data_IF_552068040139
#
_entry.id   IF_552068040139
#
_cell.length_a   1.000
_cell.length_b   1.000
_cell.length_c   1.000
_cell.angle_alpha   90.00
_cell.angle_beta   90.00
_cell.angle_gamma   90.00
#
_symmetry.space_group_name_H-M   'P 1'
#
loop_
_entity.id
_entity.type
_entity.pdbx_description
1 polymer ?
#
# COMPACT_ATOMS: atom_id res chain seq x y z
N UNK A 1 -1.29 -9.93 0.11
CA UNK A 1 0.20 -9.50 -0.25
C UNK A 1 0.32 -7.74 0.36
N UNK A 2 1.02 -7.49 0.96
CA UNK A 2 1.67 -6.62 1.29
C UNK A 2 2.53 -5.22 0.11
N UNK A 3 2.42 -4.32 0.23
CA UNK A 3 3.62 -3.16 -0.79
C UNK A 3 3.09 -2.20 -0.53
N UNK A 4 4.40 -1.82 -0.92
CA UNK A 4 4.74 -0.13 -0.37
C UNK A 4 5.11 0.50 -1.84
N UNK A 5 4.68 1.16 -2.09
CA UNK A 5 5.21 2.00 -3.07
C UNK A 5 5.38 3.35 -3.18
N UNK A 6 6.11 4.31 -3.83
CA UNK A 6 7.02 5.50 -4.34
C UNK A 6 5.96 6.39 -4.86
N UNK A 7 5.84 7.86 -5.09
CA UNK A 7 4.77 8.95 -6.38
C UNK A 7 5.65 8.22 -7.22
N UNK A 8 6.72 7.38 -7.72
CA UNK A 8 6.91 7.18 -9.32
C UNK A 8 6.89 5.95 -9.55
N UNK A 9 5.84 5.37 -8.82
CA UNK A 9 5.21 3.54 -8.57
C UNK A 9 6.40 2.49 -8.83
N UNK A 10 7.42 3.23 -8.39
CA UNK A 10 8.47 2.05 -7.83
C UNK A 10 7.98 1.56 -6.18
N UNK A 11 8.15 -0.13 -6.30
CA UNK A 11 8.15 -0.84 -5.02
C UNK A 11 9.32 -0.47 -4.20
N UNK A 12 9.04 0.05 -3.14
CA UNK A 12 9.67 -0.11 -2.04
C UNK A 12 10.25 -1.15 -1.17
N UNK A 13 9.10 -1.66 -0.84
CA UNK A 13 8.84 -3.47 0.14
C UNK A 13 7.32 -4.19 -0.55
N UNK A 14 7.62 -5.41 -0.75
CA UNK A 14 7.13 -6.44 -1.36
C UNK A 14 6.61 -7.48 0.17
N UNK A 15 5.76 -7.68 0.87
CA UNK A 15 5.51 -9.20 1.37
C UNK A 15 4.07 -9.77 0.76
N UNK A 16 5.11 -11.63 0.12
CA UNK A 16 3.79 -12.09 -0.32
C UNK A 16 2.82 -12.17 0.47
N UNK A 17 1.31 -12.01 0.28
CA UNK A 17 0.77 -12.35 1.79
C UNK A 17 0.58 -14.33 1.83
N UNK A 18 0.06 -13.85 3.37
CA UNK A 18 -0.47 -15.35 4.08
C UNK A 18 -1.52 -15.68 2.97
N UNK A 19 -1.46 -17.41 3.11
CA UNK A 19 -2.70 -18.35 2.77
C UNK A 19 -3.42 -17.93 3.68
N UNK A 20 -5.09 -17.92 3.27
CA UNK A 20 -6.04 -17.25 3.41
C UNK A 20 -6.38 -16.06 3.83
N UNK A 21 -7.84 -15.81 4.67
CA UNK A 21 -8.21 -14.33 4.92
C UNK A 21 -7.46 -13.61 6.25
N UNK A 22 -5.97 -13.25 6.38
CA UNK A 22 -5.27 -12.67 6.83
C UNK A 22 -5.92 -11.41 7.30
N UNK A 23 -5.96 -10.32 8.11
CA UNK A 23 -6.57 -9.13 8.47
C UNK A 23 -5.10 -8.29 7.72
N UNK A 24 -5.56 -7.12 7.04
CA UNK A 24 -4.20 -6.33 6.45
C UNK A 24 -3.84 -5.43 8.18
N UNK A 25 -3.91 -5.45 9.16
CA UNK A 25 -3.38 -5.33 10.40
C UNK A 25 -2.19 -6.18 10.83
N UNK A 26 -2.67 -7.55 10.26
CA UNK A 26 -1.66 -9.36 10.70
C UNK A 26 -0.55 -8.66 10.03
N UNK A 27 -0.69 -8.87 8.53
CA UNK A 27 0.30 -8.54 7.84
C UNK A 27 1.42 -7.70 7.84
N UNK A 28 0.87 -6.49 8.26
CA UNK A 28 2.04 -5.15 8.58
C UNK A 28 2.24 -5.47 9.20
N UNK A 29 2.17 -6.19 10.50
CA UNK A 29 2.45 -6.53 11.97
C UNK A 29 3.67 -7.15 11.59
N UNK A 30 3.30 -8.19 10.88
CA UNK A 30 4.45 -9.54 10.72
C UNK A 30 5.66 -8.88 9.74
N UNK A 31 5.19 -7.50 8.92
CA UNK A 31 5.83 -7.36 7.98
C UNK A 31 7.14 -6.36 8.96
N UNK A 32 7.00 -5.95 10.11
CA UNK A 32 7.65 -5.18 11.34
C UNK A 32 8.31 -5.64 12.06
N UNK A 33 8.40 -7.69 12.12
CA UNK A 33 9.17 -8.04 13.19
C UNK A 33 10.43 -7.82 12.60
N UNK A 34 11.14 -7.30 14.08
CA UNK A 34 12.05 -7.29 13.99
C UNK A 34 13.71 -8.54 14.10
N UNK A 35 12.90 -9.51 13.72
CA UNK A 35 13.26 -11.04 13.85
C UNK A 35 13.79 -11.11 12.36
N UNK A 36 13.02 -10.52 11.33
CA UNK A 36 12.74 -10.74 10.04
C UNK A 36 13.90 -10.60 9.47
N UNK A 37 14.49 -10.59 8.72
CA UNK A 37 16.02 -10.15 7.54
C UNK A 37 15.53 -9.08 6.44
N UNK A 38 14.13 -9.26 6.53
CA UNK A 38 13.67 -7.97 5.21
C UNK A 38 12.36 -7.28 5.96
N UNK A 39 12.50 -7.39 7.26
CA UNK A 39 11.45 -6.13 8.28
C UNK A 39 11.60 -5.08 7.62
N UNK A 40 10.25 -4.87 7.21
CA UNK A 40 9.90 -3.32 6.70
C UNK A 40 10.18 -1.91 8.08
N UNK A 41 11.11 -1.37 7.78
CA UNK A 41 11.16 0.16 8.55
C UNK A 41 10.64 1.07 8.41
N UNK A 42 10.12 1.78 9.05
CA UNK A 42 9.57 3.36 8.36
C UNK A 42 10.34 4.41 9.54
N UNK A 43 11.34 4.68 8.63
CA UNK A 43 12.66 5.65 9.45
C UNK A 43 12.28 6.87 9.44
N UNK A 44 12.56 7.23 10.79
CA UNK A 44 12.93 8.38 11.56
C UNK A 44 11.86 9.36 10.82
N UNK A 45 10.94 10.27 11.57
CA UNK A 45 10.65 11.15 11.05
C UNK A 45 9.82 11.37 9.59
N UNK A 46 9.74 9.84 9.26
CA UNK A 46 9.08 9.60 8.01
C UNK A 46 7.79 8.93 8.31
N UNK A 47 6.36 9.21 7.12
CA UNK A 47 5.57 8.89 7.47
C UNK A 47 4.78 8.09 6.30
N UNK A 48 4.07 7.01 6.42
CA UNK A 48 3.30 6.28 4.94
C UNK A 48 1.92 6.63 5.12
N UNK A 49 1.51 6.78 4.27
CA UNK A 49 0.36 6.36 3.68
C UNK A 49 -0.63 5.55 3.78
N UNK A 50 -1.48 5.13 4.69
CA UNK A 50 -2.43 3.69 4.49
C UNK A 50 -3.67 4.23 4.54
N UNK A 51 -4.20 2.51 3.51
CA UNK A 51 -5.71 2.24 3.68
C UNK A 51 -6.79 2.81 4.69
N UNK A 52 -7.52 2.82 4.89
CA UNK A 52 -8.58 3.12 6.04
C UNK A 52 -8.73 2.06 6.67
N UNK A 53 -8.68 0.96 6.40
CA UNK A 53 -8.51 -0.53 7.14
C UNK A 53 -7.14 -0.75 8.10
N UNK A 54 -6.33 0.13 8.07
CA UNK A 54 -5.35 0.38 9.05
C UNK A 54 -5.24 1.52 10.09
N UNK A 55 -4.94 1.67 11.22
CA UNK A 55 -4.62 2.27 12.40
C UNK A 55 -3.96 3.07 12.30
N UNK A 56 -4.00 4.81 12.47
CA UNK A 56 -3.58 5.41 12.18
C UNK A 56 -2.20 5.11 13.60
N UNK A 57 -1.18 5.48 13.77
CA UNK A 57 0.02 5.08 14.66
C UNK A 57 1.07 6.06 13.86
N UNK A 58 2.45 5.76 15.01
CA UNK A 58 3.58 6.10 14.98
C UNK A 58 4.03 5.63 13.04
N UNK A 59 4.66 6.38 12.28
CA UNK A 59 4.88 6.16 11.15
C UNK A 59 3.85 5.76 10.25
N UNK A 60 2.29 5.90 10.54
CA UNK A 60 1.46 5.52 9.49
C UNK A 60 0.25 6.25 9.43
N UNK A 61 -0.14 7.25 8.06
CA UNK A 61 -1.51 7.84 8.43
C UNK A 61 -2.48 7.27 7.53
N UNK A 62 -3.38 6.82 7.87
CA UNK A 62 -5.12 6.84 7.32
C UNK A 62 -5.36 7.99 6.98
N UNK A 63 -6.87 7.89 5.95
CA UNK A 63 -7.44 8.70 5.85
C UNK A 63 -8.39 8.91 6.88
N UNK A 64 -8.72 10.40 6.83
CA UNK A 64 -9.49 10.81 8.10
C UNK A 64 -10.79 10.34 7.72
N UNK A 65 -11.38 9.15 8.61
CA UNK A 65 -13.20 8.57 8.68
C UNK A 65 -13.94 9.82 7.97
N UNK A 66 -14.68 9.27 8.27
CA UNK A 66 -15.85 10.65 8.09
C UNK A 66 -16.03 11.85 7.22
N UNK A 67 -15.30 11.92 6.54
CA UNK A 67 -14.71 13.23 5.94
C UNK A 67 -14.78 12.22 4.66
N UNK A 68 -15.67 12.68 3.90
CA UNK A 68 -16.36 12.57 2.26
C UNK A 68 -15.42 13.35 1.37
N UNK A 69 -14.57 12.02 0.66
CA UNK A 69 -14.18 12.43 -0.57
C UNK A 69 -15.05 12.64 -1.59
N UNK A 70 -15.37 13.63 -2.19
CA UNK A 70 -16.07 14.14 -3.26
C UNK A 70 -15.49 14.35 -4.43
N UNK A 71 -14.22 13.20 -4.69
CA UNK A 71 -13.57 12.97 -5.77
C UNK A 71 -14.06 13.03 -7.12
N UNK A 72 -15.15 12.82 -7.57
CA UNK A 72 -16.38 12.35 -8.79
C UNK A 72 -17.22 14.22 -8.76
N UNK A 73 -17.46 15.01 -7.43
CA UNK A 73 -18.04 15.96 -7.63
C UNK A 73 -16.92 17.05 -7.89
N UNK A 74 -16.31 17.18 -7.63
CA UNK A 74 -14.67 17.96 -7.57
C UNK A 74 -14.16 17.84 -8.62
N UNK A 75 -13.99 16.80 -9.72
CA UNK A 75 -13.60 17.45 -10.97
C UNK A 75 -14.37 17.57 -11.88
N UNK A 76 -16.24 17.31 -11.47
CA UNK A 76 -17.37 17.40 -12.23
C UNK A 76 -18.05 18.97 -11.74
N UNK A 77 -17.46 19.72 -10.72
CA UNK A 77 -18.17 20.76 -10.22
C UNK A 77 -17.11 21.90 -10.00
N UNK A 78 -15.81 21.68 -10.05
CA UNK A 78 -14.53 22.78 -9.67
C UNK A 78 -14.99 23.02 -8.17
N UNK A 79 -15.56 22.29 -7.41
CA UNK A 79 -15.50 22.73 -5.96
C UNK A 79 -14.49 22.08 -5.62
N UNK A 80 -13.95 23.04 -4.96
CA UNK A 80 -12.49 22.83 -3.81
C UNK A 80 -12.85 22.05 -2.58
N UNK A 81 -11.83 21.70 -2.04
CA UNK A 81 -12.27 21.33 -0.31
C UNK A 81 -12.29 22.10 0.36
N UNK A 82 -13.33 22.40 1.34
CA UNK A 82 -14.02 23.47 2.04
C UNK A 82 -13.23 23.21 3.27
N UNK A 83 -12.18 22.36 3.89
CA UNK A 83 -11.74 21.88 5.01
C UNK A 83 -10.74 21.55 4.78
N UNK A 84 -9.39 21.54 5.60
CA UNK A 84 -8.10 20.60 5.81
C UNK A 84 -8.23 19.24 6.00
N UNK A 85 -9.13 18.75 6.60
CA UNK A 85 -9.41 17.22 6.47
C UNK A 85 -9.80 16.73 5.16
N UNK A 86 -10.48 17.22 3.93
CA UNK A 86 -10.91 17.12 3.20
C UNK A 86 -9.73 17.33 1.58
N UNK A 87 -8.90 18.14 2.41
CA UNK A 87 -7.72 18.35 1.51
C UNK A 87 -7.17 17.43 1.56
N UNK A 88 -6.63 17.28 3.05
CA UNK A 88 -5.74 16.08 3.14
C UNK A 88 -6.05 14.89 3.02
N UNK A 89 -7.73 14.32 2.91
CA UNK A 89 -7.88 13.35 2.17
C UNK A 89 -7.96 12.97 0.98
N UNK A 90 -8.13 14.41 -0.21
CA UNK A 90 -8.08 14.53 -1.57
C UNK A 90 -6.49 14.00 -1.90
N UNK A 91 -5.81 14.52 -1.09
CA UNK A 91 -4.09 14.67 -1.47
C UNK A 91 -3.61 13.07 -1.07
N UNK A 92 -4.35 12.12 -0.14
CA UNK A 92 -4.75 10.87 0.36
C UNK A 92 -5.06 9.91 -0.88
N UNK A 93 -5.99 10.59 -1.30
CA UNK A 93 -6.77 9.46 -2.23
C UNK A 93 -5.90 9.63 -3.63
N UNK A 94 -5.27 10.63 -4.02
CA UNK A 94 -4.43 10.67 -4.93
C UNK A 94 -3.11 9.60 -4.92
N UNK A 95 -2.45 10.02 -3.67
CA UNK A 95 -1.48 8.96 -3.51
C UNK A 95 -1.91 7.76 -3.46
N UNK A 96 -3.03 7.53 -3.18
CA UNK A 96 -3.88 5.96 -3.14
C UNK A 96 -3.64 5.70 -4.73
N UNK A 97 -4.34 6.45 -5.45
CA UNK A 97 -4.22 5.86 -6.67
C UNK A 97 -2.94 5.79 -7.40
N UNK A 98 -1.71 6.07 -7.28
CA UNK A 98 -0.54 5.87 -7.38
C UNK A 98 -0.35 4.35 -7.26
N UNK A 99 -0.35 3.90 -6.10
CA UNK A 99 -0.35 2.37 -5.20
C UNK A 99 -1.13 1.63 -6.10
N UNK A 100 -3.07 1.97 -6.07
CA UNK A 100 -3.91 0.89 -7.12
C UNK A 100 -3.24 1.17 -8.53
N UNK A 101 -3.00 2.29 -9.24
CA UNK A 101 -2.17 2.12 -10.92
C UNK A 101 -1.27 0.89 -10.45
N UNK A 102 0.27 0.86 -9.68
CA UNK A 102 1.01 0.05 -9.73
C UNK A 102 0.85 -1.29 -9.78
N UNK A 103 0.10 -1.86 -8.49
CA UNK A 103 -0.47 -2.60 -8.67
C UNK A 103 -1.20 -3.40 -9.83
N UNK A 104 -2.52 -2.40 -10.47
CA UNK A 104 -2.61 -2.84 -11.53
C UNK A 104 -1.81 -3.34 -12.50
N UNK A 105 -0.72 -2.30 -13.23
CA UNK A 105 0.12 -2.56 -14.05
C UNK A 105 0.86 -3.82 -13.74
N UNK A 106 1.05 -4.33 -12.82
CA UNK A 106 1.93 -5.31 -11.94
C UNK A 106 1.14 -6.94 -12.75
N UNK A 107 -0.11 -6.17 -11.98
CA UNK A 107 -1.17 -7.76 -12.02
C UNK A 107 -1.66 -7.59 -14.00
N UNK A 108 -1.32 -6.72 -14.47
CA UNK A 108 -1.16 -7.09 -16.18
C UNK A 108 -0.17 -7.79 -16.51
N UNK A 109 1.29 -7.51 -15.88
CA UNK A 109 2.28 -8.31 -16.85
C UNK A 109 3.02 -9.43 -15.99
N UNK A 110 1.88 -9.61 -14.48
CA UNK A 110 2.70 -10.65 -14.01
C UNK A 110 1.85 -11.84 -13.99
N UNK A 111 0.77 -13.17 -15.41
CA UNK A 111 0.08 -13.48 -14.33
C UNK A 111 -0.30 -13.73 -13.32
N UNK A 112 0.86 -14.52 -12.28
CA UNK A 112 0.67 -15.13 -11.28
C UNK A 112 0.09 -13.98 -10.13
N UNK A 113 0.22 -13.11 -10.61
CA UNK A 113 -0.61 -12.14 -8.85
C UNK A 113 -1.78 -11.86 -9.53
N UNK A 114 -2.59 -12.76 -10.64
CA UNK A 114 -3.73 -12.71 -10.63
C UNK A 114 -4.49 -13.60 -10.24
N UNK A 115 -3.98 -14.78 -10.14
CA UNK A 115 -4.57 -16.23 -10.18
C UNK A 115 -4.39 -15.99 -8.10
N UNK A 116 -5.39 -16.73 -7.59
CA UNK A 116 -5.50 -16.69 -5.80
C UNK A 116 -4.00 -17.92 -5.62
N UNK A 117 -3.00 -17.69 -5.46
CA UNK A 117 -2.15 -19.29 -5.65
C UNK A 117 -2.36 -20.08 -4.60
N UNK A 118 -3.04 -21.15 -4.34
CA UNK A 118 -3.00 -22.36 -4.17
C UNK A 118 -1.95 -22.36 -3.91
N UNK A 119 -0.46 -22.22 -3.98
CA UNK A 119 0.45 -22.52 -3.78
C UNK A 119 1.29 -22.44 -2.31
N UNK A 120 1.91 -23.19 -1.74
CA UNK A 120 2.26 -22.65 -0.34
C UNK A 120 3.52 -21.46 -0.21
N UNK A 121 3.60 -20.99 0.65
CA UNK A 121 4.28 -19.76 0.66
C UNK A 121 5.64 -19.36 0.25
N UNK A 122 6.52 -20.84 0.61
CA UNK A 122 7.81 -21.88 0.12
C UNK A 122 7.94 -21.16 -1.53
N UNK A 123 7.09 -21.84 -2.32
CA UNK A 123 6.95 -21.69 -3.41
C UNK A 123 6.68 -20.26 -3.86
N UNK A 124 5.76 -19.75 -3.31
CA UNK A 124 5.65 -18.10 -3.66
C UNK A 124 7.12 -17.34 -3.79
N UNK A 125 7.82 -17.48 -2.68
CA UNK A 125 8.93 -16.87 -2.29
C UNK A 125 10.02 -17.26 -3.42
N UNK A 126 10.16 -18.40 -3.64
CA UNK A 126 11.00 -18.66 -4.88
C UNK A 126 10.72 -18.43 -6.16
N UNK A 127 9.26 -17.56 -6.56
CA UNK A 127 9.42 -17.20 -8.04
C UNK A 127 9.37 -15.93 -8.00
N UNK A 128 9.03 -15.29 -6.91
CA UNK A 128 9.64 -13.23 -7.04
C UNK A 128 10.88 -13.46 -6.20
N UNK A 129 12.53 -13.71 -7.21
CA UNK A 129 13.31 -12.79 -6.76
C UNK A 129 13.32 -11.75 -7.25
N UNK A 130 13.01 -10.05 -6.80
CA UNK A 130 13.27 -9.14 -7.32
C UNK A 130 14.33 -8.83 -6.88
N UNK A 131 16.00 -8.75 -7.04
CA UNK A 131 16.96 -8.18 -7.16
C UNK A 131 16.79 -6.57 -7.50
N UNK A 132 16.93 -5.74 -6.55
CA UNK A 132 16.82 -4.44 -6.76
C UNK A 132 18.39 -4.15 -6.48
N UNK A 133 19.21 -4.49 -7.21
CA UNK A 133 21.08 -3.90 -7.63
C UNK A 133 20.71 -2.22 -7.67
N UNK A 134 21.01 -1.49 -6.29
CA UNK A 134 21.65 0.10 -7.46
C UNK A 134 22.92 0.14 -7.89
N UNK A 135 22.88 0.82 -9.12
CA UNK A 135 24.45 1.20 -9.21
C UNK A 135 24.06 3.04 -9.62
#
# INVERSE_FOLDING_TARGET
MLGVVDRNMKFLYVLPGWEGSSSNSRVLRDAMRNNRQDAFVVPQGKYYLVDAGYTNGPGFLAPFQSTRCHLKEWVASQQQPQTSKELYNLRHSRARNVVERTFGLWKKKWAILRVQSFFDIKDQVTKVKVTVTYG
#
